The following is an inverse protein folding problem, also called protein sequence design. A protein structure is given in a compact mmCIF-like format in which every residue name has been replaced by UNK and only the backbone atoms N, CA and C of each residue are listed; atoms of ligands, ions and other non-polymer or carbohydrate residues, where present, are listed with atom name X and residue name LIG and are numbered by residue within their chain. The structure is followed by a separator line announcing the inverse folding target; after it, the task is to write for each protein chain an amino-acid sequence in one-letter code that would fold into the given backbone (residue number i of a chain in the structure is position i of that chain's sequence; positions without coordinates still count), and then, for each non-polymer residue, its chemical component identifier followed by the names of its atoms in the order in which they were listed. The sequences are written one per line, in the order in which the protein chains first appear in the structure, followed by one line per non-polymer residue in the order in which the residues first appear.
data_IF_524092814942
#
_entry.id   IF_524092814942
#
_cell.length_a   1.000
_cell.length_b   1.000
_cell.length_c   1.000
_cell.angle_alpha   90.00
_cell.angle_beta   90.00
_cell.angle_gamma   90.00
#
_symmetry.space_group_name_H-M   'P 1'
#
loop_
_entity.id
_entity.type
_entity.pdbx_description
1 polymer ?
#
# COMPACT_ATOMS: atom_id res chain seq x y z
N UNK A 1 -5.11 11.94 -17.34
CA UNK A 1 -5.57 13.03 -17.65
C UNK A 1 -4.19 13.71 -17.55
N UNK A 2 -4.26 14.67 -18.67
CA UNK A 2 -3.14 15.57 -18.96
C UNK A 2 -3.50 17.01 -17.48
N UNK A 3 -2.67 17.29 -16.80
CA UNK A 3 -2.51 17.61 -15.93
C UNK A 3 -3.76 19.33 -15.88
N UNK A 4 -3.22 19.81 -17.06
CA UNK A 4 -4.22 21.04 -17.65
C UNK A 4 -5.69 20.66 -17.98
N UNK A 5 -6.50 19.67 -18.02
CA UNK A 5 -7.53 18.92 -18.20
C UNK A 5 -7.72 19.06 -16.47
N UNK A 6 -7.44 18.95 -15.45
CA UNK A 6 -7.76 19.04 -14.19
C UNK A 6 -7.96 20.78 -13.42
N UNK A 7 -6.65 21.19 -14.44
CA UNK A 7 -6.81 22.74 -13.76
C UNK A 7 -7.81 23.45 -15.02
N UNK A 8 -8.43 23.42 -15.97
CA UNK A 8 -9.93 23.28 -16.86
C UNK A 8 -10.72 23.34 -15.88
N UNK A 9 -10.86 21.92 -15.80
CA UNK A 9 -11.97 21.62 -14.52
C UNK A 9 -12.55 22.70 -13.14
N UNK A 10 -10.95 22.60 -12.84
CA UNK A 10 -11.25 23.46 -11.29
C UNK A 10 -11.97 25.07 -12.07
N UNK A 11 -10.90 25.45 -12.63
CA UNK A 11 -11.55 26.79 -13.32
C UNK A 11 -12.63 26.91 -13.56
N UNK A 12 -13.70 25.62 -14.88
CA UNK A 12 -14.86 25.59 -14.75
C UNK A 12 -15.61 25.09 -13.78
N UNK A 13 -15.91 25.06 -12.97
CA UNK A 13 -15.96 25.43 -11.40
C UNK A 13 -16.41 26.12 -10.55
N UNK A 14 -15.23 26.35 -10.30
CA UNK A 14 -14.97 28.11 -9.60
C UNK A 14 -16.12 29.37 -10.46
N UNK A 15 -16.26 29.20 -11.54
CA UNK A 15 -16.18 30.03 -12.40
C UNK A 15 -17.69 30.01 -12.40
N UNK A 16 -18.13 28.32 -12.21
CA UNK A 16 -20.13 27.91 -12.01
C UNK A 16 -20.39 28.76 -10.71
N UNK A 17 -19.40 28.34 -9.79
CA UNK A 17 -19.38 28.79 -8.16
C UNK A 17 -19.63 30.57 -8.40
N UNK A 18 -19.17 30.88 -8.93
CA UNK A 18 -18.61 32.29 -8.59
C UNK A 18 -20.07 32.98 -9.48
N UNK A 19 -20.58 32.47 -10.56
CA UNK A 19 -21.97 32.80 -11.16
C UNK A 19 -23.26 33.17 -10.28
N UNK A 20 -23.13 32.07 -8.95
CA UNK A 20 -23.99 32.47 -8.03
C UNK A 20 -24.58 33.92 -7.38
N UNK A 21 -23.19 35.04 -7.50
CA UNK A 21 -23.24 36.27 -7.22
C UNK A 21 -23.90 36.94 -8.29
N UNK A 22 -24.02 36.79 -9.38
CA UNK A 22 -24.57 37.20 -10.39
C UNK A 22 -26.48 37.19 -10.22
N UNK A 23 -26.51 35.77 -10.20
CA UNK A 23 -27.64 35.64 -9.76
C UNK A 23 -28.68 35.56 -8.30
N UNK A 24 -28.05 35.71 -7.55
CA UNK A 24 -28.57 36.22 -5.89
C UNK A 24 -27.72 37.37 -5.38
N UNK A 25 -29.53 37.55 -4.00
CA UNK A 25 -28.48 38.65 -3.48
C UNK A 25 -27.22 38.41 -2.81
N UNK A 26 -26.73 39.21 -2.36
CA UNK A 26 -25.16 39.02 -2.09
C UNK A 26 -25.63 39.05 0.02
N UNK A 27 -25.62 37.75 0.38
CA UNK A 27 -25.61 37.54 1.94
C UNK A 27 -24.81 36.58 2.29
N UNK A 28 -24.65 36.68 4.01
CA UNK A 28 -23.93 35.92 4.55
C UNK A 28 -23.60 34.14 3.95
N UNK A 29 -24.86 33.87 4.12
CA UNK A 29 -24.99 32.42 3.23
C UNK A 29 -24.45 31.96 1.88
N UNK A 30 -24.35 33.07 1.14
CA UNK A 30 -23.92 33.02 -0.31
C UNK A 30 -22.41 33.10 0.35
N UNK A 31 -22.07 33.91 0.71
CA UNK A 31 -20.44 33.85 1.21
C UNK A 31 -19.90 32.38 1.65
N UNK A 32 -20.22 32.25 2.72
CA UNK A 32 -20.08 30.75 3.47
C UNK A 32 -20.43 29.86 2.08
N UNK A 33 -21.44 29.47 1.43
CA UNK A 33 -21.27 28.26 0.40
C UNK A 33 -20.80 28.70 -0.51
N UNK A 34 -20.40 29.74 -0.95
CA UNK A 34 -19.09 29.86 -2.11
C UNK A 34 -17.67 29.82 -1.27
N UNK A 35 -17.55 29.62 -0.36
CA UNK A 35 -16.26 29.30 0.69
C UNK A 35 -16.09 27.47 0.35
N UNK A 36 -17.04 27.31 0.78
CA UNK A 36 -17.02 25.93 1.21
C UNK A 36 -16.81 24.87 0.16
N UNK A 37 -17.86 25.38 -1.57
CA UNK A 37 -17.36 25.19 -2.73
C UNK A 37 -16.06 25.02 -2.85
N UNK A 38 -15.67 25.91 -2.91
CA UNK A 38 -14.21 26.49 -3.37
C UNK A 38 -13.03 25.49 -2.28
N UNK A 39 -13.53 24.97 -1.24
CA UNK A 39 -12.41 24.28 -0.50
C UNK A 39 -12.86 22.49 -1.52
N UNK A 40 -14.56 22.48 -1.30
CA UNK A 40 -14.92 21.15 -1.98
C UNK A 40 -14.24 20.66 -3.53
N UNK A 41 -13.84 21.73 -4.28
CA UNK A 41 -13.62 21.84 -5.21
C UNK A 41 -12.05 22.08 -5.81
N UNK A 42 -11.43 22.37 -4.67
CA UNK A 42 -9.83 22.49 -4.52
C UNK A 42 -9.79 20.41 -3.85
N UNK A 43 -10.52 20.27 -3.08
CA UNK A 43 -10.63 18.76 -2.44
C UNK A 43 -10.24 17.74 -3.73
N UNK A 44 -11.15 18.37 -4.95
CA UNK A 44 -11.70 17.31 -5.64
C UNK A 44 -10.44 17.34 -6.64
N UNK A 45 -9.84 18.52 -6.68
CA UNK A 45 -8.59 18.30 -8.12
C UNK A 45 -7.07 17.67 -7.18
N UNK A 46 -7.09 18.12 -5.73
CA UNK A 46 -6.07 17.44 -4.97
C UNK A 46 -6.31 15.88 -5.17
N UNK A 47 -7.59 15.19 -5.16
CA UNK A 47 -7.40 14.24 -5.12
C UNK A 47 -7.70 13.01 -6.48
N UNK A 48 -8.49 14.25 -7.65
CA UNK A 48 -7.90 13.69 -9.12
C UNK A 48 -6.37 13.79 -9.57
N UNK A 49 -5.83 14.56 -9.02
CA UNK A 49 -4.17 14.28 -9.28
C UNK A 49 -3.27 13.32 -8.78
N UNK A 50 -4.49 12.98 -7.33
CA UNK A 50 -3.39 11.94 -6.62
C UNK A 50 -3.65 10.23 -7.62
N UNK A 51 -5.47 10.37 -7.75
CA UNK A 51 -5.61 9.37 -8.92
C UNK A 51 -4.55 8.85 -10.09
N UNK A 52 -4.20 10.53 -10.62
CA UNK A 52 -3.70 10.26 -11.72
C UNK A 52 -2.05 10.26 -11.50
N UNK A 53 -1.71 9.98 -10.29
CA UNK A 53 -0.02 9.38 -9.87
C UNK A 53 0.48 8.65 -10.72
N UNK A 54 1.39 8.01 -11.74
CA UNK A 54 2.09 7.00 -12.25
C UNK A 54 2.29 6.29 -11.11
N UNK A 55 3.10 6.90 -9.62
CA UNK A 55 3.81 5.58 -9.12
C UNK A 55 2.66 5.35 -8.31
N UNK A 56 1.34 5.79 -8.21
CA UNK A 56 0.21 5.38 -7.12
C UNK A 56 -0.27 4.06 -8.09
N UNK A 57 -0.98 3.18 -6.82
CA UNK A 57 -1.84 2.36 -7.17
C UNK A 57 -3.30 3.00 -7.25
N UNK A 58 -4.06 2.81 -8.52
CA UNK A 58 -5.27 3.54 -8.52
C UNK A 58 -6.52 3.13 -7.67
N UNK A 59 -6.30 1.76 -7.20
CA UNK A 59 -7.29 0.82 -6.41
C UNK A 59 -7.25 1.51 -4.88
N UNK A 60 -5.80 2.09 -4.41
CA UNK A 60 -5.42 2.87 -3.35
C UNK A 60 -5.90 4.44 -2.90
N UNK A 61 -5.79 4.90 -4.40
CA UNK A 61 -6.30 6.43 -4.01
C UNK A 61 -8.05 6.74 -5.03
N UNK A 62 -8.70 5.56 -5.37
CA UNK A 62 -9.57 5.95 -5.54
C UNK A 62 -11.02 6.38 -4.70
N UNK A 63 -10.57 5.83 -3.54
CA UNK A 63 -11.50 5.91 -2.34
C UNK A 63 -11.73 7.38 -1.80
N UNK A 64 -9.79 8.20 -1.59
CA UNK A 64 -10.01 9.56 -1.62
C UNK A 64 -10.94 10.60 -2.84
N UNK A 65 -10.75 10.25 -3.76
CA UNK A 65 -11.76 11.18 -5.19
C UNK A 65 -12.83 10.72 -4.69
N UNK A 66 -13.91 9.20 -4.26
CA UNK A 66 -14.93 9.34 -4.11
C UNK A 66 -15.24 9.84 -3.07
N UNK A 67 -14.63 10.20 -1.69
CA UNK A 67 -14.36 11.35 -0.69
C UNK A 67 -14.73 12.52 -1.19
N UNK A 68 -14.07 13.37 -1.74
CA UNK A 68 -13.93 14.10 -2.22
C UNK A 68 -15.11 14.66 -3.13
N UNK A 69 -15.33 13.89 -4.22
CA UNK A 69 -16.57 13.83 -5.16
C UNK A 69 -17.65 13.83 -3.90
N UNK A 70 -17.76 12.91 -2.98
CA UNK A 70 -19.16 13.13 -2.16
C UNK A 70 -19.29 14.26 -1.14
N UNK A 71 -18.05 14.89 -0.54
CA UNK A 71 -18.17 16.35 -0.22
C UNK A 71 -18.58 17.14 -0.73
N UNK A 72 -17.95 17.23 -1.89
CA UNK A 72 -18.39 18.89 -3.05
C UNK A 72 -19.57 18.73 -3.38
N UNK A 73 -20.66 16.98 -3.49
CA UNK A 73 -22.04 17.32 -3.69
C UNK A 73 -22.95 17.46 -2.37
N UNK A 74 -22.08 17.14 -1.01
CA UNK A 74 -22.98 16.77 0.36
C UNK A 74 -22.97 18.83 0.32
N UNK A 75 -21.75 19.46 0.42
CA UNK A 75 -22.07 20.92 0.63
C UNK A 75 -22.65 21.62 -0.41
N UNK A 76 -22.76 21.48 -1.35
CA UNK A 76 -23.77 21.77 -2.83
C UNK A 76 -25.18 21.52 -2.74
N UNK A 77 -25.73 20.07 -1.81
CA UNK A 77 -26.57 20.09 -1.41
C UNK A 77 -27.31 21.05 -0.79
N UNK A 78 -26.15 21.08 0.70
CA UNK A 78 -26.92 21.77 2.30
C UNK A 78 -27.15 23.71 1.58
N UNK A 79 -25.57 23.79 1.05
CA UNK A 79 -25.72 25.33 0.50
C UNK A 79 -26.79 25.61 -0.61
N UNK A 80 -27.29 24.82 -1.47
CA UNK A 80 -28.34 25.02 -2.30
C UNK A 80 -29.62 24.93 -1.68
N UNK A 81 -30.00 24.14 -0.94
CA UNK A 81 -31.22 24.25 -0.20
C UNK A 81 -31.20 25.51 0.86
N UNK A 82 -30.54 25.71 1.62
CA UNK A 82 -29.95 27.13 2.22
C UNK A 82 -30.44 28.41 1.35
N UNK A 83 -29.27 28.46 0.47
CA UNK A 83 -29.75 29.68 -0.75
C UNK A 83 -31.07 29.57 -1.04
N UNK A 84 -32.23 28.63 -1.90
CA UNK A 84 -33.25 28.40 -2.50
C UNK A 84 -34.14 28.78 -1.20
N UNK A 85 -34.09 28.60 0.20
CA UNK A 85 -35.36 28.82 0.85
C UNK A 85 -34.87 29.97 1.25
N UNK A 86 -34.00 30.80 1.43
CA UNK A 86 -33.67 32.58 1.46
C UNK A 86 -34.32 32.96 0.24
N UNK A 87 -33.90 32.82 -0.97
CA UNK A 87 -34.27 33.44 -2.16
C UNK A 87 -35.43 33.54 -2.23
N UNK A 88 -36.74 32.45 -2.02
CA UNK A 88 -37.82 32.30 -2.29
C UNK A 88 -38.53 32.88 -0.87
N UNK A 89 -37.83 33.39 0.39
CA UNK A 89 -38.43 34.19 1.06
C UNK A 89 -39.28 32.78 2.26
N UNK A 90 -39.28 32.12 1.72
CA UNK A 90 -39.54 30.82 2.80
C UNK A 90 -39.07 30.61 3.99
N UNK A 91 -37.61 31.17 4.18
CA UNK A 91 -37.09 30.95 5.60
C UNK A 91 -35.65 31.37 4.96
N UNK A 92 -35.17 32.26 6.04
CA UNK A 92 -33.96 32.32 6.34
C UNK A 92 -33.01 31.68 6.97
N UNK A 93 -32.09 30.83 7.10
CA UNK A 93 -31.09 30.43 8.35
C UNK A 93 -29.99 31.10 8.46
N UNK A 94 -29.82 31.37 10.02
CA UNK A 94 -29.09 32.03 10.60
C UNK A 94 -27.57 31.48 9.79
N UNK A 95 -26.42 32.63 9.76
CA UNK A 95 -25.58 32.16 9.23
C UNK A 95 -24.56 31.40 9.66
N UNK A 96 -25.02 31.58 10.99
CA UNK A 96 -23.91 30.72 12.29
C UNK A 96 -24.18 29.51 12.20
N UNK A 97 -25.72 29.16 12.06
CA UNK A 97 -26.11 27.63 11.65
C UNK A 97 -25.70 27.02 10.52
N UNK A 98 -25.54 27.60 9.42
CA UNK A 98 -25.17 27.39 8.01
C UNK A 98 -23.56 26.84 7.93
N UNK A 99 -22.76 27.89 8.47
CA UNK A 99 -21.66 27.33 8.91
C UNK A 99 -20.81 26.32 9.85
N UNK A 100 -22.03 26.17 10.59
CA UNK A 100 -21.85 25.00 11.85
C UNK A 100 -22.14 23.96 10.94
N UNK A 101 -23.07 23.76 10.05
CA UNK A 101 -23.09 22.65 9.28
C UNK A 101 -22.28 22.46 7.95
N UNK A 102 -21.75 23.20 7.79
CA UNK A 102 -20.28 23.10 6.87
C UNK A 102 -19.35 22.69 7.18
N UNK A 103 -19.02 23.06 8.31
CA UNK A 103 -17.84 22.72 9.33
C UNK A 103 -18.20 21.15 9.88
N UNK A 104 -19.11 20.74 10.05
CA UNK A 104 -19.61 19.52 10.77
C UNK A 104 -19.17 18.36 9.24
N UNK A 105 -19.80 18.79 8.17
CA UNK A 105 -19.63 18.17 6.37
C UNK A 105 -17.95 17.98 6.60
N UNK A 106 -16.97 19.45 6.78
CA UNK A 106 -15.55 19.44 6.52
C UNK A 106 -15.37 17.86 7.88
N UNK A 107 -15.27 17.95 8.73
CA UNK A 107 -15.60 17.48 9.53
C UNK A 107 -15.20 16.11 9.34
N UNK A 108 -16.24 15.15 9.73
CA UNK A 108 -17.15 13.80 9.31
C UNK A 108 -16.29 13.21 7.69
N UNK A 109 -16.20 14.04 6.73
CA UNK A 109 -15.41 14.08 5.73
C UNK A 109 -13.79 13.69 5.87
N UNK A 110 -13.70 14.82 6.67
CA UNK A 110 -12.14 14.57 7.09
C UNK A 110 -11.58 13.54 8.15
N UNK A 111 -12.40 13.09 8.89
CA UNK A 111 -12.57 12.39 9.96
C UNK A 111 -12.53 10.91 9.00
N UNK A 112 -13.33 10.29 7.71
CA UNK A 112 -13.20 9.33 7.05
C UNK A 112 -11.59 9.69 6.56
N UNK A 113 -11.30 10.63 5.61
CA UNK A 113 -9.91 10.91 4.83
C UNK A 113 -8.99 10.31 5.90
N UNK A 114 -8.66 10.39 7.09
CA UNK A 114 -8.03 10.15 8.08
C UNK A 114 -7.66 8.76 8.30
N UNK A 115 -8.88 8.18 8.51
CA UNK A 115 -9.45 6.27 8.62
C UNK A 115 -8.55 5.54 7.07
N UNK A 116 -8.97 6.28 5.87
CA UNK A 116 -8.52 5.80 4.61
C UNK A 116 -6.78 6.04 4.76
N UNK A 117 -5.80 7.07 5.24
CA UNK A 117 -4.78 7.14 4.94
C UNK A 117 -4.48 6.10 6.53
N UNK A 118 -4.44 6.40 7.47
CA UNK A 118 -4.46 5.11 8.10
C UNK A 118 -4.16 3.30 7.48
N UNK A 119 -5.53 3.18 7.14
CA UNK A 119 -5.78 2.00 6.26
C UNK A 119 -4.72 1.47 5.69
N UNK A 120 -4.61 2.89 4.62
CA UNK A 120 -3.77 2.92 3.42
C UNK A 120 -1.85 2.89 3.57
N UNK A 121 -1.84 3.27 4.72
CA UNK A 121 0.10 3.27 5.51
C UNK A 121 0.05 1.93 6.01
N UNK A 122 -0.76 0.82 6.64
CA UNK A 122 -1.10 -0.03 7.33
C UNK A 122 -0.86 -1.15 6.30
N UNK A 123 -1.77 -0.87 5.05
CA UNK A 123 -1.20 -2.11 3.93
C UNK A 123 0.07 -1.54 3.50
N UNK A 124 0.29 -0.60 2.86
CA UNK A 124 1.98 -0.40 2.31
C UNK A 124 2.90 -0.64 3.24
N UNK A 125 2.65 -0.82 4.74
CA UNK A 125 4.06 -1.27 5.91
C UNK A 125 3.97 -2.28 5.29
N UNK A 126 2.38 -3.31 5.80
CA UNK A 126 2.54 -5.23 5.60
C UNK A 126 3.23 -5.30 3.96
N UNK A 127 2.78 -4.72 3.12
CA UNK A 127 3.12 -4.99 1.97
C UNK A 127 4.88 -4.86 2.00
N UNK A 128 5.59 -3.66 1.99
CA UNK A 128 7.05 -3.85 2.30
C UNK A 128 7.79 -5.08 3.38
N UNK A 129 7.19 -5.57 4.12
CA UNK A 129 8.07 -6.40 4.97
C UNK A 129 7.40 -7.78 4.22
N UNK A 130 6.20 -8.12 3.51
CA UNK A 130 6.09 -9.44 2.68
C UNK A 130 7.01 -9.15 1.86
N UNK A 131 7.51 -8.46 1.02
CA UNK A 131 8.36 -8.12 -0.05
C UNK A 131 9.68 -8.01 0.39
N UNK A 132 10.09 -7.18 1.24
CA UNK A 132 11.76 -7.64 1.87
C UNK A 132 11.69 -9.42 2.57
N UNK A 133 10.97 -10.02 3.13
CA UNK A 133 11.06 -10.98 3.72
C UNK A 133 10.71 -11.99 2.55
N UNK A 134 10.15 -12.02 1.36
CA UNK A 134 10.28 -12.85 0.10
C UNK A 134 11.42 -12.14 -0.36
N UNK A 135 12.32 -10.88 -0.60
CA UNK A 135 13.54 -10.92 -1.36
C UNK A 135 14.64 -11.64 -0.52
N UNK A 136 14.52 -11.62 0.48
CA UNK A 136 15.69 -13.00 1.60
C UNK A 136 15.84 -14.12 1.04
N UNK A 137 14.85 -14.65 1.27
CA UNK A 137 14.63 -16.20 0.84
C UNK A 137 15.11 -16.34 -0.99
N UNK A 138 14.19 -15.17 -1.76
CA UNK A 138 14.70 -15.16 -3.26
C UNK A 138 16.30 -15.33 -3.47
N UNK A 139 16.87 -14.23 -2.60
CA UNK A 139 18.92 -14.00 -2.68
C UNK A 139 18.94 -15.57 -1.99
N UNK A 140 18.95 -16.34 -1.59
CA UNK A 140 19.25 -17.22 -0.60
C UNK A 140 19.15 -18.49 -1.69
N UNK A 141 17.97 -18.88 -2.33
CA UNK A 141 17.67 -19.21 -3.35
C UNK A 141 18.95 -19.20 -4.43
N UNK A 142 18.84 -17.60 -5.04
CA UNK A 142 19.88 -17.61 -5.82
C UNK A 142 21.57 -17.80 -5.06
N UNK A 143 21.92 -17.59 -4.23
CA UNK A 143 23.37 -18.17 -3.79
C UNK A 143 23.17 -19.48 -3.32
N UNK A 144 22.31 -20.49 -3.28
CA UNK A 144 22.15 -21.96 -3.33
C UNK A 144 22.23 -22.63 -4.34
N UNK A 145 21.45 -21.52 -5.48
CA UNK A 145 21.65 -22.24 -7.24
C UNK A 145 23.35 -21.86 -7.25
N UNK A 146 23.67 -21.09 -7.37
CA UNK A 146 25.09 -20.60 -7.95
C UNK A 146 26.17 -21.87 -7.46
N UNK A 147 25.40 -22.01 -6.25
CA UNK A 147 27.06 -23.47 -5.93
C UNK A 147 26.70 -24.61 -7.18
N UNK A 148 25.89 -24.64 -7.57
CA UNK A 148 25.50 -25.83 -8.57
C UNK A 148 26.96 -25.96 -10.15
N UNK A 149 27.09 -24.66 -10.03
CA UNK A 149 28.41 -24.49 -10.96
C UNK A 149 30.22 -24.71 -10.15
N UNK A 150 30.10 -24.98 -8.84
CA UNK A 150 31.30 -25.36 -8.37
C UNK A 150 31.35 -27.43 -8.04
N UNK A 151 29.83 -27.53 -8.33
CA UNK A 151 29.66 -28.94 -8.02
C UNK A 151 30.62 -30.02 -8.87
N UNK A 152 31.32 -29.23 -9.89
CA UNK A 152 32.21 -30.15 -10.91
C UNK A 152 32.92 -29.87 -10.58
N UNK A 153 33.49 -29.00 -9.14
CA UNK A 153 34.94 -29.04 -8.77
C UNK A 153 35.72 -30.25 -7.76
N UNK A 154 34.42 -31.04 -7.32
CA UNK A 154 34.51 -32.30 -6.08
C UNK A 154 34.57 -33.49 -6.85
N UNK A 155 34.81 -34.91 -6.40
CA UNK A 155 35.30 -35.89 -6.58
C UNK A 155 34.31 -36.17 -7.34
N UNK A 156 34.16 -37.29 -8.29
CA UNK A 156 32.84 -37.88 -9.48
C UNK A 156 32.34 -38.48 -8.69
N UNK A 157 32.31 -38.91 -7.67
CA UNK A 157 31.87 -40.29 -6.91
C UNK A 157 30.79 -39.31 -6.05
N UNK A 158 30.80 -38.28 -6.13
CA UNK A 158 30.24 -37.26 -4.87
C UNK A 158 29.44 -35.66 -5.24
N UNK A 159 29.61 -35.39 -6.53
CA UNK A 159 28.93 -34.70 -7.68
C UNK A 159 27.44 -35.03 -7.88
N UNK A 160 27.36 -36.13 -7.86
CA UNK A 160 25.13 -36.64 -8.49
C UNK A 160 25.12 -36.33 -6.93
N UNK A 161 25.62 -36.92 -6.24
CA UNK A 161 24.88 -36.91 -4.44
C UNK A 161 24.91 -34.87 -4.19
N UNK A 162 25.76 -34.37 -4.22
CA UNK A 162 25.94 -32.95 -3.56
C UNK A 162 25.03 -31.95 -4.45
N UNK A 163 25.03 -32.54 -6.18
CA UNK A 163 24.12 -31.47 -7.14
C UNK A 163 22.43 -31.90 -6.73
N UNK A 164 22.19 -33.01 -6.13
CA UNK A 164 21.03 -33.37 -6.06
C UNK A 164 20.33 -32.54 -4.61
N UNK A 165 21.35 -32.73 -3.24
CA UNK A 165 21.67 -31.94 -2.13
C UNK A 165 21.31 -30.75 -2.51
N UNK A 166 21.98 -29.82 -3.33
CA UNK A 166 21.63 -28.01 -3.45
C UNK A 166 20.35 -28.29 -3.84
N UNK A 167 19.67 -28.77 -5.43
CA UNK A 167 18.82 -28.84 -5.76
C UNK A 167 17.81 -28.83 -4.05
N UNK A 168 17.66 -29.89 -3.80
CA UNK A 168 16.25 -30.29 -2.96
C UNK A 168 16.51 -28.94 -2.31
N UNK A 169 17.74 -28.55 -1.42
CA UNK A 169 17.49 -27.11 -0.54
C UNK A 169 17.02 -26.07 -1.41
N UNK A 170 17.36 -25.46 -2.92
CA UNK A 170 16.91 -24.58 -3.55
C UNK A 170 15.64 -25.24 -3.58
N UNK A 171 15.25 -25.80 -4.02
CA UNK A 171 13.34 -26.33 -3.87
C UNK A 171 13.10 -25.80 -2.76
N UNK A 172 13.36 -26.45 -1.65
CA UNK A 172 13.18 -26.08 -0.54
C UNK A 172 12.72 -24.88 0.43
N UNK A 173 13.78 -24.02 -0.31
CA UNK A 173 13.53 -22.08 -0.18
C UNK A 173 12.85 -21.51 -0.89
N UNK A 174 12.73 -22.06 -2.48
CA UNK A 174 11.70 -21.53 -3.39
C UNK A 174 10.23 -22.00 -2.90
N UNK A 175 9.92 -22.54 -2.48
CA UNK A 175 8.48 -23.07 -2.36
C UNK A 175 8.30 -23.23 -0.44
N UNK A 176 9.45 -22.40 0.07
CA UNK A 176 8.95 -22.07 1.35
C UNK A 176 7.82 -20.45 1.76
N UNK A 177 7.33 -20.66 2.52
CA UNK A 177 6.56 -19.29 2.92
C UNK A 177 7.33 -17.84 3.31
N UNK A 178 6.92 -16.83 2.22
CA UNK A 178 7.78 -15.71 2.72
C UNK A 178 8.07 -15.33 3.68
N UNK A 179 6.92 -15.46 4.64
CA UNK A 179 6.46 -14.58 5.61
C UNK A 179 7.55 -14.96 7.09
N UNK A 180 8.12 -13.83 7.42
CA UNK A 180 9.16 -14.24 8.67
C UNK A 180 8.38 -13.66 9.73
N UNK A 181 7.77 -14.71 10.99
CA UNK A 181 7.25 -14.37 12.49
C UNK A 181 8.42 -14.63 13.22
N UNK A 182 8.18 -13.88 14.60
CA UNK A 182 8.95 -13.91 15.60
C UNK A 182 9.11 -15.17 16.08
N UNK A 183 7.89 -16.29 15.63
CA UNK A 183 8.53 -17.71 16.13
C UNK A 183 9.61 -18.63 15.14
N UNK A 184 10.03 -17.95 14.21
CA UNK A 184 10.76 -18.28 13.47
C UNK A 184 12.20 -17.97 12.62
N UNK A 185 12.49 -16.43 13.37
CA UNK A 185 13.27 -15.26 13.43
C UNK A 185 15.05 -15.99 13.26
N UNK A 186 14.66 -17.00 14.74
CA UNK A 186 15.92 -18.07 14.88
C UNK A 186 16.72 -18.43 13.94
N UNK A 187 15.50 -19.81 12.93
CA UNK A 187 15.23 -20.30 12.09
C UNK A 187 16.10 -19.62 10.94
N UNK A 188 15.42 -18.42 10.57
CA UNK A 188 15.85 -17.63 9.21
C UNK A 188 17.31 -17.18 9.40
N UNK A 189 17.94 -16.98 10.49
CA UNK A 189 19.14 -17.10 11.08
C UNK A 189 19.64 -17.86 10.64
N UNK A 190 19.85 -19.02 11.09
CA UNK A 190 20.31 -20.57 11.04
C UNK A 190 20.36 -20.78 9.61
N UNK A 191 19.05 -20.35 8.97
CA UNK A 191 19.20 -21.02 7.06
C UNK A 191 19.89 -20.25 6.71
N UNK A 192 20.30 -19.01 6.84
CA UNK A 192 21.48 -17.99 5.92
C UNK A 192 22.33 -18.57 6.39
N UNK A 193 23.09 -19.03 7.73
CA UNK A 193 24.28 -18.92 8.08
C UNK A 193 24.54 -20.19 7.17
N UNK A 194 23.76 -21.03 7.68
CA UNK A 194 23.73 -22.49 7.01
C UNK A 194 24.18 -22.58 5.38
N UNK A 195 23.36 -21.39 4.64
CA UNK A 195 23.25 -21.42 3.28
C UNK A 195 24.80 -20.97 2.97
N UNK A 196 25.28 -20.44 3.94
CA UNK A 196 27.15 -19.86 3.66
C UNK A 196 28.08 -20.58 4.33
N UNK A 197 27.49 -21.56 4.98
CA UNK A 197 28.88 -22.78 5.12
C UNK A 197 28.64 -23.50 3.96
N UNK A 198 27.66 -24.37 3.65
CA UNK A 198 27.09 -25.07 2.54
C UNK A 198 27.70 -24.26 1.60
N UNK A 199 27.80 -23.03 1.37
CA UNK A 199 28.78 -22.56 0.30
C UNK A 199 30.31 -22.69 0.54
N UNK A 200 30.51 -22.28 1.68
CA UNK A 200 32.04 -22.62 2.14
C UNK A 200 32.95 -24.42 1.84
N UNK A 201 31.74 -25.14 2.69
CA UNK A 201 31.88 -26.77 2.21
C UNK A 201 32.26 -26.90 0.68
N UNK A 202 31.25 -26.62 0.09
CA UNK A 202 31.50 -27.42 -1.43
C UNK A 202 32.81 -26.41 -2.21
N UNK A 203 32.80 -25.18 -1.58
CA UNK A 203 34.06 -24.27 -2.39
C UNK A 203 35.64 -24.88 -1.46
N UNK A 204 35.70 -25.62 -0.53
CA UNK A 204 36.53 -26.70 -0.12
C UNK A 204 36.52 -27.69 -0.24
N UNK A 205 35.77 -27.91 -1.34
CA UNK A 205 35.48 -29.70 -1.55
C UNK A 205 35.34 -30.32 -0.48
N UNK A 206 34.84 -30.05 0.24
CA UNK A 206 34.30 -31.17 1.75
C UNK A 206 32.90 -31.42 0.98
N UNK A 207 32.67 -32.63 0.35
CA UNK A 207 31.39 -33.84 -0.18
C UNK A 207 30.79 -33.81 0.89
N UNK A 208 31.45 -34.70 1.77
CA UNK A 208 30.12 -35.54 3.05
C UNK A 208 30.10 -33.92 4.08
N UNK A 209 30.85 -32.91 4.06
CA UNK A 209 30.37 -31.97 5.25
C UNK A 209 29.12 -30.89 4.27
N UNK A 210 29.42 -31.23 3.19
CA UNK A 210 28.11 -30.09 2.44
C UNK A 210 27.21 -31.24 2.19
N UNK A 211 27.12 -32.66 2.16
CA UNK A 211 25.88 -33.24 2.74
C UNK A 211 25.07 -33.10 3.62
N UNK A 212 25.72 -33.62 4.74
CA UNK A 212 25.40 -33.09 6.32
C UNK A 212 24.81 -31.14 6.16
N UNK A 213 25.33 -30.52 6.10
CA UNK A 213 24.94 -29.35 5.85
C UNK A 213 23.57 -29.20 5.03
N UNK A 214 23.81 -29.81 3.92
CA UNK A 214 22.06 -29.81 2.97
C UNK A 214 21.26 -30.51 3.83
N UNK A 215 21.36 -31.58 4.53
CA UNK A 215 20.27 -32.37 5.11
C UNK A 215 19.73 -31.04 6.38
N UNK A 216 21.01 -31.00 7.38
CA UNK A 216 20.55 -29.82 8.56
C UNK A 216 19.80 -29.07 7.79
N UNK A 217 20.01 -28.02 6.49
CA UNK A 217 19.30 -27.05 6.33
C UNK A 217 17.52 -27.46 5.57
N UNK A 218 17.76 -28.60 5.09
CA UNK A 218 16.29 -29.39 5.02
C UNK A 218 15.41 -29.34 6.01
N UNK A 219 16.24 -29.92 7.32
CA UNK A 219 15.40 -30.17 8.39
C UNK A 219 14.80 -28.25 8.92
N UNK A 220 15.47 -27.80 8.77
CA UNK A 220 15.44 -25.92 9.45
C UNK A 220 14.87 -25.29 8.52
N UNK A 221 14.56 -25.48 7.03
CA UNK A 221 13.65 -24.79 6.51
C UNK A 221 12.45 -25.71 6.55
N UNK A 222 12.31 -27.33 6.90
CA UNK A 222 10.79 -27.76 7.11
C UNK A 222 9.76 -27.44 8.49
N UNK A 223 10.84 -26.99 9.63
CA UNK A 223 11.00 -26.46 10.68
C UNK A 223 10.09 -25.54 10.79
N UNK A 224 10.69 -24.22 9.96
CA UNK A 224 10.48 -23.15 9.82
C UNK A 224 9.19 -23.33 9.06
N UNK A 225 8.74 -23.98 8.19
CA UNK A 225 7.76 -23.67 7.33
C UNK A 225 6.32 -24.29 8.64
N UNK A 226 6.47 -25.41 9.48
CA UNK A 226 5.50 -25.98 10.24
C UNK A 226 5.25 -24.68 11.33
N UNK A 227 6.39 -24.04 12.22
CA UNK A 227 6.31 -22.87 13.03
C UNK A 227 5.36 -22.02 12.10
N UNK A 228 5.70 -21.33 11.00
CA UNK A 228 5.16 -20.32 10.18
C UNK A 228 3.68 -20.70 10.03
N UNK A 229 3.02 -22.06 9.81
CA UNK A 229 1.85 -22.39 9.88
C UNK A 229 1.27 -22.54 10.94
N UNK A 230 1.53 -22.79 12.09
CA UNK A 230 0.74 -22.84 13.48
C UNK A 230 0.79 -21.31 13.91
N UNK A 231 1.82 -20.39 13.62
CA UNK A 231 1.89 -19.33 13.67
C UNK A 231 0.31 -18.54 13.41
N UNK A 232 0.03 -19.08 12.07
CA UNK A 232 -0.92 -18.23 11.61
C UNK A 232 -2.26 -19.10 11.74
N UNK A 233 -2.37 -19.79 12.27
CA UNK A 233 -3.72 -20.91 13.05
C UNK A 233 -3.74 -20.26 14.47
#
# INVERSE_FOLDING_TARGET
MKKQHIVILGVLLAALAALLFVLLPITANLVIAYVFWLIGIAFLLVSVFALGAKDKSLLMELPLFLKARSYLVLTAVISGIVLLLENLGVFTLPFALHLVAQVAAVLVIGIQVTQLNLGKSHIEAVGAKVAEARGALVNLVTDVNALKNRVEELPEDAQPKVRKAIADVSDALRYSDPISTPAVRELDGRIASGVAALGRAVSAKQADEALNLAKTLLADIKERNERNKNAKA
#
